data_IF_102194438276
#
_entry.id   IF_102194438276
#
_cell.length_a   1.000
_cell.length_b   1.000
_cell.length_c   1.000
_cell.angle_alpha   90.00
_cell.angle_beta   90.00
_cell.angle_gamma   90.00
#
_symmetry.space_group_name_H-M   'P 1'
#
loop_
_entity.id
_entity.type
_entity.pdbx_description
1 polymer ?
#
# COMPACT_ATOMS: atom_id res chain seq x y z
N UNK A 1 33.50 20.57 -43.65
CA UNK A 1 33.12 20.38 -42.65
C UNK A 1 34.34 19.34 -42.05
N UNK A 2 35.35 19.25 -40.89
CA UNK A 2 36.27 18.38 -41.13
C UNK A 2 35.62 17.12 -40.52
N UNK A 3 36.08 15.55 -40.40
CA UNK A 3 35.53 14.71 -39.94
C UNK A 3 35.76 15.19 -38.48
N UNK A 4 36.26 15.58 -37.93
CA UNK A 4 36.48 15.94 -36.73
C UNK A 4 34.70 16.56 -36.43
N UNK A 5 34.47 17.41 -36.94
CA UNK A 5 32.64 18.27 -36.45
C UNK A 5 31.50 17.14 -36.47
N UNK A 6 31.91 16.22 -37.62
CA UNK A 6 30.96 15.32 -37.89
C UNK A 6 30.54 14.49 -36.79
N UNK A 7 32.12 13.96 -36.59
CA UNK A 7 31.71 13.07 -35.34
C UNK A 7 31.35 13.61 -34.23
N UNK A 8 31.92 14.63 -33.95
CA UNK A 8 31.04 15.79 -32.84
C UNK A 8 29.38 15.88 -33.01
N UNK A 9 29.07 16.43 -34.05
CA UNK A 9 27.47 16.51 -34.02
C UNK A 9 26.92 14.95 -33.80
N UNK A 10 27.30 14.27 -34.35
CA UNK A 10 26.86 12.63 -34.44
C UNK A 10 26.42 12.49 -32.55
N UNK A 11 27.50 12.59 -32.13
CA UNK A 11 27.47 12.73 -30.69
C UNK A 11 26.57 13.35 -29.85
N UNK A 12 26.78 14.45 -30.64
CA UNK A 12 25.61 15.31 -29.57
C UNK A 12 24.16 15.13 -30.16
N UNK A 13 23.84 14.83 -31.26
CA UNK A 13 23.11 14.60 -31.93
C UNK A 13 22.20 12.84 -31.18
N UNK A 14 23.12 11.74 -30.95
CA UNK A 14 22.84 10.87 -29.98
C UNK A 14 21.98 10.88 -28.70
N UNK A 15 22.95 11.58 -28.08
CA UNK A 15 23.01 12.44 -26.31
C UNK A 15 21.51 12.94 -26.47
N UNK A 16 21.34 14.08 -27.31
CA UNK A 16 19.90 14.66 -27.53
C UNK A 16 18.94 14.01 -27.55
N UNK A 17 18.96 12.60 -28.58
CA UNK A 17 17.52 11.70 -28.61
C UNK A 17 17.88 10.83 -28.01
N UNK A 18 18.58 10.33 -26.65
CA UNK A 18 18.81 9.47 -25.66
C UNK A 18 18.02 10.08 -23.96
N UNK A 19 18.57 11.70 -23.86
CA UNK A 19 17.88 12.33 -23.02
C UNK A 19 16.43 12.81 -23.54
N UNK A 20 16.64 12.77 -24.98
CA UNK A 20 14.97 13.08 -25.55
C UNK A 20 13.47 11.49 -24.77
N UNK A 21 14.27 10.36 -25.33
CA UNK A 21 14.07 8.93 -24.82
C UNK A 21 13.84 8.88 -23.78
N UNK A 22 14.50 9.23 -22.80
CA UNK A 22 14.64 9.05 -21.21
C UNK A 22 13.52 9.69 -21.08
N UNK A 23 13.23 11.06 -20.96
CA UNK A 23 11.88 12.34 -21.09
C UNK A 23 11.12 11.85 -21.51
N UNK A 24 10.48 10.95 -22.44
CA UNK A 24 9.28 10.91 -23.31
C UNK A 24 8.87 9.14 -22.55
N UNK A 25 9.87 8.41 -21.62
CA UNK A 25 9.43 7.24 -21.17
C UNK A 25 9.97 7.55 -19.66
N UNK A 26 9.29 8.27 -18.59
CA UNK A 26 9.31 8.40 -17.16
C UNK A 26 9.28 6.72 -16.53
N UNK A 27 9.75 6.75 -15.52
CA UNK A 27 9.68 5.77 -14.86
C UNK A 27 7.65 5.32 -14.48
N UNK A 28 7.36 3.95 -15.27
CA UNK A 28 6.05 3.61 -15.40
C UNK A 28 6.50 2.12 -14.27
N UNK A 29 7.05 2.42 -13.28
CA UNK A 29 7.08 1.35 -12.22
C UNK A 29 5.93 1.23 -11.37
N UNK A 30 4.98 0.11 -11.27
CA UNK A 30 3.16 0.43 -10.09
C UNK A 30 4.18 0.51 -8.66
N UNK A 31 3.37 1.43 -8.03
CA UNK A 31 3.07 2.21 -6.98
C UNK A 31 4.47 3.03 -6.62
N UNK A 32 5.56 3.41 -7.86
CA UNK A 32 6.03 4.45 -7.84
C UNK A 32 5.41 6.02 -7.44
N UNK A 33 5.73 6.73 -6.78
CA UNK A 33 5.47 8.16 -6.23
C UNK A 33 5.81 8.72 -7.25
N UNK A 34 6.84 8.95 -8.27
CA UNK A 34 6.94 9.49 -9.41
C UNK A 34 6.06 8.89 -10.81
N UNK A 35 5.62 7.50 -10.01
CA UNK A 35 4.26 7.41 -11.80
C UNK A 35 3.11 8.11 -11.88
N UNK A 36 2.98 9.15 -12.51
CA UNK A 36 1.65 9.42 -13.28
C UNK A 36 0.68 8.93 -13.90
N UNK A 37 0.99 7.48 -14.21
CA UNK A 37 -0.02 6.69 -14.60
C UNK A 37 -0.93 6.16 -13.65
N UNK A 38 -2.53 5.68 -14.01
CA UNK A 38 -3.31 4.73 -13.01
C UNK A 38 -2.75 4.00 -12.18
N UNK A 39 -1.39 3.04 -12.10
CA UNK A 39 -0.75 2.66 -11.21
C UNK A 39 -0.16 2.61 -10.68
N UNK A 40 0.18 4.40 -10.53
CA UNK A 40 1.78 4.80 -9.63
C UNK A 40 0.72 5.83 -8.15
N UNK A 41 1.73 6.57 -7.46
CA UNK A 41 1.23 6.75 -6.20
C UNK A 41 1.85 8.26 -6.37
N UNK A 42 2.12 8.69 -7.57
CA UNK A 42 2.54 10.65 -7.42
C UNK A 42 1.46 11.29 -6.54
N UNK A 43 0.15 11.02 -6.68
CA UNK A 43 -1.14 11.75 -6.32
C UNK A 43 -1.50 11.64 -4.66
N UNK A 44 -0.81 10.54 -4.89
CA UNK A 44 -0.96 9.81 -2.59
C UNK A 44 0.15 10.78 -2.43
N UNK A 45 1.59 10.63 -2.87
CA UNK A 45 2.91 11.35 -3.10
C UNK A 45 2.47 12.85 -2.69
N UNK A 46 1.50 13.12 -3.22
CA UNK A 46 1.30 14.81 -3.73
C UNK A 46 0.23 15.66 -2.35
N UNK A 47 0.06 14.69 -1.71
CA UNK A 47 -0.90 14.85 -0.24
C UNK A 47 0.21 14.20 0.86
N UNK A 48 1.23 13.86 0.38
CA UNK A 48 2.67 13.63 1.77
C UNK A 48 3.21 15.20 1.84
N UNK A 49 3.34 15.47 3.50
CA UNK A 49 4.45 16.51 3.50
C UNK A 49 5.71 16.04 2.76
N UNK A 50 6.55 14.85 2.63
CA UNK A 50 7.65 14.34 1.80
C UNK A 50 7.29 13.15 2.19
N UNK A 51 8.29 12.90 0.80
CA UNK A 51 8.49 11.41 0.25
C UNK A 51 9.73 11.01 0.83
N UNK A 52 10.19 9.86 1.68
CA UNK A 52 11.38 9.50 1.77
C UNK A 52 12.14 8.75 0.66
N UNK A 53 13.35 9.07 0.21
CA UNK A 53 14.14 8.42 -0.97
C UNK A 53 14.45 6.72 -0.66
N UNK A 54 15.28 6.40 0.63
CA UNK A 54 15.50 5.44 1.25
C UNK A 54 14.70 5.71 2.97
N UNK A 55 15.32 4.40 3.72
CA UNK A 55 14.81 4.24 4.87
C UNK A 55 15.43 5.06 5.94
N UNK A 56 16.91 4.93 5.18
CA UNK A 56 18.13 5.54 6.60
C UNK A 56 17.27 7.06 6.65
N UNK A 57 16.74 7.86 6.28
CA UNK A 57 16.29 9.03 6.30
C UNK A 57 15.61 9.03 7.69
N UNK A 58 14.91 7.56 7.65
CA UNK A 58 13.76 7.53 8.85
C UNK A 58 14.03 8.19 10.39
N UNK A 59 16.01 8.01 10.49
CA UNK A 59 16.32 8.36 11.51
C UNK A 59 16.09 10.11 11.85
N UNK A 60 16.02 10.90 10.87
CA UNK A 60 15.95 12.21 11.00
C UNK A 60 14.67 12.64 10.67
N UNK A 61 13.55 11.97 10.64
CA UNK A 61 12.13 12.45 10.58
C UNK A 61 11.67 13.14 12.74
N UNK A 62 11.44 14.05 12.66
CA UNK A 62 10.47 14.55 13.85
C UNK A 62 9.39 14.10 14.23
N UNK A 63 9.60 13.65 15.49
CA UNK A 63 8.34 13.10 16.02
C UNK A 63 7.65 13.72 16.73
N UNK A 64 5.93 13.73 16.53
CA UNK A 64 5.09 12.36 16.21
C UNK A 64 5.04 12.60 14.55
N UNK A 65 5.27 11.38 13.68
CA UNK A 65 4.97 11.52 11.80
C UNK A 65 4.14 10.25 11.57
N UNK A 66 4.11 9.82 11.14
CA UNK A 66 3.45 8.85 10.30
C UNK A 66 4.06 8.24 9.38
N UNK A 67 4.73 6.91 9.12
CA UNK A 67 5.32 7.01 7.79
C UNK A 67 4.02 5.73 6.94
N UNK A 68 3.99 5.98 5.49
CA UNK A 68 3.25 4.92 4.90
C UNK A 68 3.86 4.53 4.42
N UNK A 69 4.12 3.05 4.12
CA UNK A 69 5.26 1.88 3.84
C UNK A 69 3.80 0.90 3.18
N UNK A 70 4.05 1.40 1.29
CA UNK A 70 3.27 0.73 0.82
C UNK A 70 4.49 -0.26 -0.76
N UNK A 71 3.68 -1.38 -0.57
CA UNK A 71 4.29 -2.32 -1.31
C UNK A 71 5.71 -2.59 -0.92
N UNK A 72 6.29 -2.96 0.84
CA UNK A 72 7.80 -2.33 0.73
C UNK A 72 9.02 -3.73 0.22
N UNK A 73 7.85 -4.61 -0.07
CA UNK A 73 8.91 -5.74 -0.60
C UNK A 73 9.54 -6.47 0.71
N UNK A 74 10.48 -7.27 0.29
CA UNK A 74 11.76 -7.82 1.56
C UNK A 74 12.64 -6.90 1.76
N UNK A 75 12.60 -6.43 3.18
CA UNK A 75 13.25 -5.42 4.19
C UNK A 75 14.28 -6.36 4.66
N UNK A 76 15.80 -5.95 4.67
CA UNK A 76 16.66 -7.05 5.24
C UNK A 76 16.97 -6.07 6.90
N UNK A 77 17.72 -6.94 7.86
CA UNK A 77 17.72 -6.56 8.85
C UNK A 77 18.01 -4.69 9.38
N UNK A 78 18.63 -4.13 8.75
CA UNK A 78 18.72 -2.77 9.22
C UNK A 78 17.85 -1.99 8.96
N UNK A 79 16.68 -2.60 8.01
CA UNK A 79 15.68 -1.54 7.76
C UNK A 79 14.57 -1.73 8.82
N UNK A 80 14.47 -3.05 9.09
CA UNK A 80 13.81 -3.68 9.72
C UNK A 80 14.23 -3.34 11.75
N UNK A 81 15.31 -2.93 11.74
CA UNK A 81 15.76 -2.38 13.08
C UNK A 81 15.60 -1.27 13.04
N UNK A 82 15.41 -0.09 11.78
CA UNK A 82 15.14 1.44 11.69
C UNK A 82 13.63 1.05 11.98
N UNK A 83 12.36 0.76 11.40
CA UNK A 83 11.25 0.94 11.52
C UNK A 83 10.51 0.44 12.52
N UNK A 84 11.17 -0.50 13.49
CA UNK A 84 11.27 -0.84 14.88
C UNK A 84 11.29 0.23 15.69
N UNK A 85 12.58 1.08 16.19
CA UNK A 85 13.23 2.13 16.63
C UNK A 85 11.81 3.37 16.24
N UNK A 86 11.75 3.27 14.83
CA UNK A 86 11.05 4.75 14.72
C UNK A 86 9.57 4.41 15.45
N UNK A 87 8.84 3.32 15.29
CA UNK A 87 7.68 3.26 15.83
C UNK A 87 7.36 2.92 17.39
N UNK A 88 8.66 2.62 18.10
CA UNK A 88 8.91 2.47 19.60
C UNK A 88 9.06 3.59 20.21
N UNK A 89 9.57 4.69 19.21
CA UNK A 89 9.75 6.21 19.60
C UNK A 89 8.92 6.74 19.62
N UNK A 90 7.46 6.71 19.15
CA UNK A 90 6.13 7.46 18.92
C UNK A 90 5.92 7.36 17.25
N UNK A 91 6.03 7.14 16.38
CA UNK A 91 5.77 6.75 15.19
C UNK A 91 4.68 6.04 14.76
N UNK A 92 3.98 6.40 13.72
CA UNK A 92 2.83 5.48 13.22
C UNK A 92 3.23 4.63 12.05
N UNK A 93 3.63 4.09 11.92
CA UNK A 93 3.47 3.36 10.63
C UNK A 93 2.22 2.62 9.86
N UNK A 94 1.43 3.11 8.56
CA UNK A 94 0.83 2.82 7.60
C UNK A 94 1.18 1.68 6.79
N UNK A 95 1.28 0.18 6.96
CA UNK A 95 1.33 -0.65 5.98
C UNK A 95 0.36 -1.23 5.02
N UNK A 96 0.50 -0.56 4.04
CA UNK A 96 -0.12 -1.27 3.15
C UNK A 96 0.35 -2.39 2.00
N UNK A 97 -0.48 -3.77 1.82
CA UNK A 97 -0.17 -4.54 1.28
C UNK A 97 -1.53 -5.55 1.53
N UNK A 98 -1.31 -6.50 0.45
CA UNK A 98 -2.03 -7.15 0.47
C UNK A 98 -1.71 -9.23 -0.52
N UNK A 99 -0.40 -9.08 -1.23
CA UNK A 99 0.24 -10.62 -1.54
C UNK A 99 1.57 -10.68 -1.33
N UNK A 100 2.42 -9.53 -0.76
CA UNK A 100 3.71 -9.72 -0.56
C UNK A 100 4.45 -9.82 1.31
N UNK A 101 5.72 -10.07 0.86
CA UNK A 101 6.15 -10.42 1.95
C UNK A 101 6.31 -9.15 3.23
N UNK A 102 4.73 -9.46 4.16
CA UNK A 102 4.84 -8.38 4.93
C UNK A 102 5.08 -9.35 6.04
N UNK A 103 5.50 -10.43 6.37
CA UNK A 103 5.64 -11.33 7.50
C UNK A 103 6.59 -10.83 8.47
N UNK A 104 7.79 -10.62 7.64
CA UNK A 104 8.83 -10.56 8.32
C UNK A 104 8.99 -9.17 9.18
N UNK A 105 8.44 -7.99 8.57
CA UNK A 105 8.47 -6.80 8.96
C UNK A 105 7.59 -6.51 10.46
N UNK A 106 6.20 -7.47 10.18
CA UNK A 106 5.41 -7.47 10.96
C UNK A 106 5.80 -7.76 12.55
N UNK A 107 6.32 -9.38 12.73
CA UNK A 107 7.42 -9.91 13.31
C UNK A 107 8.17 -9.16 13.38
N UNK A 108 9.05 -8.83 13.53
CA UNK A 108 10.40 -7.78 13.87
C UNK A 108 9.54 -6.61 14.63
N UNK A 109 8.40 -6.19 14.87
CA UNK A 109 7.80 -5.11 14.99
C UNK A 109 7.02 -5.52 16.49
N UNK A 110 6.91 -7.12 16.38
CA UNK A 110 6.01 -7.76 17.10
C UNK A 110 4.71 -7.40 17.27
N UNK A 111 3.68 -7.01 15.53
CA UNK A 111 2.49 -7.36 15.50
C UNK A 111 1.89 -8.04 15.37
N UNK A 112 0.85 -8.27 15.50
CA UNK A 112 0.08 -9.70 15.90
C UNK A 112 -1.35 -9.69 14.83
N UNK A 113 -0.48 -8.95 13.57
CA UNK A 113 -1.60 -9.21 12.71
C UNK A 113 -0.96 -9.82 11.80
N UNK A 114 -1.46 -10.79 10.48
CA UNK A 114 -1.25 -11.59 9.82
C UNK A 114 -2.49 -10.86 8.51
N UNK A 115 -1.52 -10.96 7.51
CA UNK A 115 -2.42 -10.65 6.13
C UNK A 115 -2.56 -12.00 5.53
N UNK A 116 -3.88 -12.26 5.14
CA UNK A 116 -3.95 -13.99 4.50
C UNK A 116 -3.26 -14.11 3.57
N UNK A 117 -3.19 -13.07 2.33
CA UNK A 117 -2.36 -13.76 0.83
C UNK A 117 -3.24 -14.29 0.15
N UNK A 118 -4.76 -13.77 0.51
CA UNK A 118 -5.81 -14.59 -0.61
C UNK A 118 -6.63 -13.51 -1.42
N UNK A 119 -7.24 -13.73 -2.12
CA UNK A 119 -8.47 -12.92 -2.08
C UNK A 119 -9.75 -12.77 -1.53
N UNK A 120 -9.79 -11.26 -1.45
CA UNK A 120 -11.38 -11.24 -0.28
C UNK A 120 -12.41 -10.89 -1.69
N UNK A 121 -13.45 -11.32 -1.63
CA UNK A 121 -14.56 -11.05 -2.43
C UNK A 121 -15.85 -10.18 -1.95
N UNK A 122 -16.77 -9.84 -2.86
CA UNK A 122 -18.11 -9.51 -1.96
C UNK A 122 -18.86 -9.45 -3.16
N UNK A 123 -20.04 -9.83 -3.79
CA UNK A 123 -20.74 -10.32 -4.56
C UNK A 123 -22.25 -8.93 -4.49
N UNK A 124 -21.92 -8.47 -3.44
CA UNK A 124 -23.03 -7.37 -3.00
C UNK A 124 -22.64 -5.94 -3.31
N UNK A 125 -22.09 -5.66 -1.89
CA UNK A 125 -21.20 -4.76 -1.66
C UNK A 125 -19.54 -4.36 -2.18
N UNK A 126 -20.06 -4.62 -3.20
CA UNK A 126 -18.75 -4.25 -4.41
C UNK A 126 -19.14 -2.70 -5.65
N UNK A 127 -17.66 -2.37 -5.89
CA UNK A 127 -17.87 -1.25 -7.00
C UNK A 127 -18.68 -1.77 -8.41
N UNK A 128 -18.36 -2.32 -8.99
CA UNK A 128 -18.18 -3.48 -10.14
C UNK A 128 -18.02 -4.52 -10.11
N UNK A 129 -17.32 -4.99 -9.92
CA UNK A 129 -16.75 -6.56 -9.69
C UNK A 129 -16.81 -7.06 -7.98
N UNK A 130 -16.98 -8.16 -7.74
CA UNK A 130 -16.62 -8.88 -6.77
C UNK A 130 -15.11 -8.46 -5.77
N UNK A 131 -14.28 -8.18 -6.95
CA UNK A 131 -12.91 -8.44 -6.49
C UNK A 131 -12.62 -7.03 -6.02
N UNK A 132 -13.47 -6.05 -5.63
CA UNK A 132 -13.32 -4.31 -5.28
C UNK A 132 -14.46 -4.44 -4.37
N UNK A 133 -13.95 -5.01 -3.63
CA UNK A 133 -15.07 -4.67 -2.22
C UNK A 133 -15.30 -3.87 -1.74
N UNK A 134 -15.80 -3.35 -0.86
CA UNK A 134 -16.26 -2.12 -0.33
C UNK A 134 -16.03 -2.38 1.46
N UNK A 135 -15.65 -1.76 1.94
CA UNK A 135 -15.23 -1.76 3.07
C UNK A 135 -15.66 -0.35 4.25
N UNK A 136 -15.74 -0.97 5.50
CA UNK A 136 -16.44 0.43 6.27
C UNK A 136 -15.94 0.39 7.71
N UNK A 137 -15.73 1.57 7.56
CA UNK A 137 -15.20 2.21 9.81
C UNK A 137 -15.65 1.31 10.89
N UNK A 138 -15.24 0.61 11.54
CA UNK A 138 -15.75 -0.26 12.68
C UNK A 138 -16.65 1.07 13.73
N UNK A 139 -15.47 2.09 13.56
CA UNK A 139 -16.08 2.91 14.83
C UNK A 139 -17.13 3.75 14.04
N UNK A 140 -17.90 3.68 13.06
CA UNK A 140 -18.62 4.72 12.47
C UNK A 140 -20.11 3.68 12.10
N UNK A 141 -21.27 4.26 12.57
CA UNK A 141 -22.26 4.17 11.96
C UNK A 141 -22.79 5.09 10.23
N UNK A 142 -21.94 5.21 10.32
CA UNK A 142 -21.94 6.12 8.91
C UNK A 142 -21.89 5.79 8.07
N UNK A 143 -22.35 4.74 7.41
CA UNK A 143 -22.31 3.83 5.94
C UNK A 143 -22.06 4.87 4.72
N UNK A 144 -22.23 6.08 4.98
CA UNK A 144 -21.56 6.91 3.60
C UNK A 144 -19.94 7.10 3.49
N UNK A 145 -19.21 6.74 4.98
CA UNK A 145 -17.88 6.62 4.57
C UNK A 145 -17.52 5.19 4.49
N UNK A 146 -16.63 4.76 3.07
CA UNK A 146 -16.70 3.29 2.58
C UNK A 146 -15.10 3.66 1.96
N UNK A 147 -14.21 2.83 1.85
CA UNK A 147 -13.08 2.77 1.37
C UNK A 147 -13.52 1.79 0.09
N UNK A 148 -13.34 1.51 -1.23
CA UNK A 148 -13.16 0.58 -2.26
C UNK A 148 -12.08 -0.08 -2.43
N UNK A 149 -11.75 -1.17 -2.49
CA UNK A 149 -10.59 -1.43 -1.94
C UNK A 149 -10.09 -2.17 -3.58
N UNK A 150 -9.13 -2.79 -3.79
CA UNK A 150 -9.04 -3.25 -5.12
C UNK A 150 -8.38 -4.54 -5.22
N UNK A 151 -8.70 -5.72 -5.15
CA UNK A 151 -8.45 -6.72 -5.28
C UNK A 151 -7.44 -7.10 -3.78
N UNK A 152 -7.89 -7.03 -2.92
CA UNK A 152 -8.00 -6.88 -1.43
C UNK A 152 -7.48 -8.17 -0.90
N UNK A 153 -6.65 -8.44 0.05
CA UNK A 153 -7.02 -9.94 0.87
C UNK A 153 -7.19 -9.44 1.92
N UNK A 154 -7.08 -9.80 3.64
CA UNK A 154 -7.90 -9.12 4.79
C UNK A 154 -6.54 -10.25 5.54
N UNK A 155 -7.25 -9.89 6.77
CA UNK A 155 -6.52 -9.67 8.22
C UNK A 155 -6.73 -10.58 9.20
N UNK A 156 -6.22 -11.31 9.70
CA UNK A 156 -5.81 -12.38 10.89
C UNK A 156 -5.52 -11.77 11.97
N UNK A 157 -6.46 -11.69 12.79
CA UNK A 157 -5.92 -10.52 13.80
C UNK A 157 -5.65 -11.31 15.62
N UNK A 158 -4.57 -11.06 16.09
CA UNK A 158 -4.55 -11.37 17.32
C UNK A 158 -4.95 -10.58 18.34
N UNK A 159 -4.82 -10.91 20.05
CA UNK A 159 -5.34 -10.03 20.52
C UNK A 159 -5.24 -8.22 21.22
N UNK A 160 -4.11 -8.34 20.43
CA UNK A 160 -3.63 -6.39 20.76
C UNK A 160 -3.71 -5.72 19.58
N UNK A 161 -4.79 -6.12 18.20
CA UNK A 161 -5.10 -5.70 17.33
C UNK A 161 -6.56 -5.03 17.51
N UNK A 162 -6.77 -4.61 17.13
CA UNK A 162 -8.35 -3.44 17.05
C UNK A 162 -8.46 -2.98 15.76
N UNK A 163 -10.01 -3.57 14.81
CA UNK A 163 -10.04 -3.41 13.51
C UNK A 163 -10.41 -2.56 13.29
N UNK A 164 -10.35 -1.16 12.05
CA UNK A 164 -10.39 -0.24 11.99
C UNK A 164 -11.19 -0.02 11.01
N UNK A 165 -11.23 -1.10 9.47
CA UNK A 165 -12.28 -0.94 8.41
C UNK A 165 -12.27 -2.48 8.54
N UNK A 166 -13.28 -2.85 8.46
CA UNK A 166 -13.86 -4.13 7.66
C UNK A 166 -15.03 -4.64 6.25
N UNK A 167 -14.96 -5.80 6.17
CA UNK A 167 -16.12 -5.54 4.69
C UNK A 167 -17.59 -6.04 5.07
N UNK A 168 -18.16 -6.17 4.45
CA UNK A 168 -19.50 -6.33 4.68
C UNK A 168 -19.64 -7.43 5.22
N UNK A 169 -21.29 -7.70 5.87
CA UNK A 169 -21.62 -9.58 6.04
C UNK A 169 -21.67 -10.34 4.63
N UNK A 170 -21.47 -9.64 3.74
CA UNK A 170 -21.79 -10.92 1.90
C UNK A 170 -20.31 -10.96 1.64
N UNK A 171 -19.05 -10.46 2.13
CA UNK A 171 -17.57 -10.71 1.89
C UNK A 171 -17.40 -12.52 2.50
N UNK A 172 -17.12 -12.62 1.80
CA UNK A 172 -15.76 -14.18 1.98
C UNK A 172 -14.19 -14.06 1.30
N UNK A 173 -13.89 -14.74 2.11
CA UNK A 173 -12.11 -14.90 1.72
C UNK A 173 -12.06 -16.38 0.61
N UNK A 174 -11.79 -15.82 -0.72
CA UNK A 174 -11.72 -17.17 -1.78
C UNK A 174 -10.38 -17.94 -1.97
N UNK A 175 -10.52 -18.92 -0.50
CA UNK A 175 -9.46 -19.49 -0.83
C UNK A 175 -8.90 -20.41 -1.30
N UNK A 176 -10.04 -20.93 -2.00
CA UNK A 176 -9.16 -21.63 -3.60
C UNK A 176 -9.22 -20.87 -4.56
N UNK A 177 -9.49 -19.75 -4.76
CA UNK A 177 -9.32 -18.97 -6.05
C UNK A 177 -10.30 -18.96 -6.66
N UNK A 178 -11.42 -19.87 -6.76
CA UNK A 178 -12.44 -20.19 -7.47
C UNK A 178 -13.51 -18.67 -8.01
N UNK A 179 -13.87 -18.03 -7.63
CA UNK A 179 -14.11 -16.77 -7.43
C UNK A 179 -16.03 -17.24 -7.18
N UNK A 180 -15.76 -18.01 -6.02
CA UNK A 180 -17.50 -18.30 -5.22
C UNK A 180 -17.19 -18.92 -4.20
N UNK A 181 -18.22 -18.58 -2.99
CA UNK A 181 -18.26 -19.23 -1.84
C UNK A 181 -18.42 -20.55 -1.62
N UNK A 182 -17.27 -21.05 -0.72
CA UNK A 182 -17.41 -22.68 -0.44
C UNK A 182 -17.52 -22.70 1.06
N UNK A 183 -18.00 -23.79 1.26
CA UNK A 183 -18.39 -24.32 2.76
C UNK A 183 -16.59 -24.42 3.07
N UNK A 184 -17.11 -23.49 4.65
CA UNK A 184 -15.58 -23.63 5.36
C UNK A 184 -14.65 -22.08 4.95
N UNK A 185 -14.94 -21.44 3.72
CA UNK A 185 -14.38 -20.01 3.99
C UNK A 185 -14.75 -19.15 4.73
N UNK A 186 -13.93 -18.17 5.08
CA UNK A 186 -14.24 -16.85 6.18
C UNK A 186 -14.98 -16.11 5.24
N UNK A 187 -16.38 -16.00 6.24
CA UNK A 187 -17.36 -14.62 6.04
C UNK A 187 -17.34 -13.66 6.30
N UNK A 188 -17.81 -12.82 6.02
CA UNK A 188 -18.18 -11.00 6.75
C UNK A 188 -18.84 -10.92 7.69
N UNK A 189 -18.58 -10.01 8.71
CA UNK A 189 -17.77 -8.66 8.56
C UNK A 189 -16.18 -9.64 8.74
N UNK A 190 -15.33 -9.51 7.72
CA UNK A 190 -14.03 -9.71 7.65
C UNK A 190 -12.85 -8.40 7.89
N UNK A 191 -11.92 -8.34 8.17
CA UNK A 191 -11.17 -7.46 8.90
C UNK A 191 -10.21 -6.83 7.24
N UNK A 192 -9.69 -5.84 7.33
CA UNK A 192 -9.32 -5.21 6.04
C UNK A 192 -8.49 -4.25 6.64
N UNK A 193 -8.45 -3.53 7.78
CA UNK A 193 -7.67 -2.73 8.32
C UNK A 193 -7.40 -2.79 9.81
N UNK A 194 -6.49 -2.97 10.61
CA UNK A 194 -6.09 -2.69 11.62
C UNK A 194 -4.82 -2.16 12.39
N UNK A 195 -5.29 -2.03 13.35
CA UNK A 195 -3.98 -1.28 14.39
C UNK A 195 -3.71 -1.95 15.39
N UNK A 196 -1.99 -2.46 16.00
CA UNK A 196 -1.70 -2.72 17.17
C UNK A 196 -1.04 -1.66 17.84
N UNK A 197 -0.67 -1.92 18.98
CA UNK A 197 0.27 -0.50 19.73
C UNK A 197 1.60 -1.68 19.60
N UNK A 198 2.86 -0.75 19.45
CA UNK A 198 4.17 -1.26 19.34
C UNK A 198 4.71 -0.08 20.24
N UNK A 199 5.34 -0.15 21.16
CA UNK A 199 5.67 0.71 22.17
C UNK A 199 5.33 1.63 22.69
N UNK A 200 5.56 3.10 22.16
CA UNK A 200 5.19 4.28 22.27
C UNK A 200 4.49 4.51 20.99
N UNK A 201 4.12 3.67 20.23
CA UNK A 201 3.57 3.81 18.80
C UNK A 201 2.61 2.79 18.18
N UNK A 202 2.35 3.07 17.05
CA UNK A 202 0.80 2.36 16.58
C UNK A 202 1.87 2.06 15.11
N UNK A 203 1.57 0.32 14.50
CA UNK A 203 1.40 -0.09 13.11
C UNK A 203 -0.35 -0.32 12.71
N UNK A 204 -0.68 0.50 11.88
CA UNK A 204 -1.81 0.30 11.10
C UNK A 204 -1.43 -1.01 9.69
N UNK A 205 -2.10 -2.00 9.73
CA UNK A 205 -1.68 -2.41 8.74
C UNK A 205 -3.58 -2.57 7.64
N UNK A 206 -2.93 -2.28 6.52
CA UNK A 206 -4.13 -2.22 5.22
C UNK A 206 -4.10 -3.62 4.46
N UNK A 207 -5.02 -4.27 4.04
CA UNK A 207 -4.64 -5.83 3.50
C UNK A 207 -5.03 -4.87 2.10
N UNK A 208 -4.57 -4.11 1.52
CA UNK A 208 -4.77 -3.94 0.18
C UNK A 208 -3.61 -2.37 -0.12
N UNK A 209 -2.40 -2.54 -0.95
CA UNK A 209 -1.65 -1.28 -1.24
C UNK A 209 -2.37 -0.71 -2.96
N UNK A 210 -3.12 -1.15 -3.07
CA UNK A 210 -4.15 -0.43 -4.46
C UNK A 210 -4.87 0.23 -4.62
N UNK A 211 -5.71 0.54 -3.32
CA UNK A 211 -6.48 1.75 -2.86
C UNK A 211 -6.28 2.64 -3.08
N UNK A 212 -5.24 3.02 -2.74
CA UNK A 212 -4.34 4.48 -2.71
C UNK A 212 -3.79 5.04 -4.32
N UNK A 213 -3.61 3.78 -5.32
CA UNK A 213 -3.31 3.97 -6.71
C UNK A 213 -3.61 5.15 -7.11
N UNK A 214 -3.49 6.14 -8.13
CA UNK A 214 -3.68 7.12 -9.28
C UNK A 214 -5.24 6.96 -9.46
N UNK A 215 -5.60 6.07 -10.00
CA UNK A 215 -6.32 5.12 -10.52
C UNK A 215 -7.71 5.10 -9.18
N UNK A 216 -7.46 4.68 -8.47
CA UNK A 216 -8.41 4.75 -7.02
C UNK A 216 -8.52 5.58 -6.20
N UNK A 217 -7.70 6.44 -5.86
CA UNK A 217 -7.62 7.77 -5.45
C UNK A 217 -8.99 8.51 -4.92
N UNK A 218 -9.57 8.75 -6.04
CA UNK A 218 -10.92 9.58 -6.28
C UNK A 218 -12.17 8.78 -6.21
N UNK A 219 -11.45 7.34 -5.98
CA UNK A 219 -13.24 6.36 -5.73
C UNK A 219 -13.46 6.36 -4.28
N UNK A 220 -14.71 6.69 -4.23
CA UNK A 220 -15.27 6.84 -2.89
C UNK A 220 -14.86 7.49 -2.13
N UNK A 221 -14.02 7.22 -0.92
CA UNK A 221 -13.38 8.12 0.27
C UNK A 221 -12.30 7.20 0.50
N UNK A 222 -11.74 6.91 -0.88
CA UNK A 222 -10.41 6.44 -0.53
C UNK A 222 -9.31 7.56 -0.23
N UNK A 223 -9.19 8.54 -0.60
CA UNK A 223 -8.54 10.12 -0.41
C UNK A 223 -9.01 10.47 1.23
N UNK A 224 -10.23 10.05 1.67
CA UNK A 224 -10.58 10.48 3.46
C UNK A 224 -10.11 9.71 4.50
#
# INVERSE_FOLDING_TARGET
MTRRNLVSLVVLLSMLCTLLVVRLNPVRADFATSNHDWNGLSDFAAAADRTLPSLDEIEHVPLPATLALVEPGACDTADLEQLRAFVQSGGIIVLMEDWGPATGLLDAMSVDITIAGMPLRDPLHCLRDPSLPRAYPVSSNDKRYKVVLNHASWLILGERADVLLESSFFAYGDVNGNGRYDNGEPTGPIPVAAVAPTGQGHVIVVSDASFILNGMLDVSNNME
#
